data_IF_698395554403
#
_entry.id   IF_698395554403
#
_cell.length_a   1.000
_cell.length_b   1.000
_cell.length_c   1.000
_cell.angle_alpha   90.00
_cell.angle_beta   90.00
_cell.angle_gamma   90.00
#
_symmetry.space_group_name_H-M   'P 1'
#
loop_
_entity.id
_entity.type
_entity.pdbx_description
1 polymer ?
#
# COMPACT_ATOMS: atom_id res chain seq x y z
N UNK A 1 14.67 6.16 -11.67
CA UNK A 1 15.20 7.65 -11.96
C UNK A 1 15.29 7.81 -13.30
N UNK A 2 15.11 6.93 -14.24
CA UNK A 2 15.08 7.20 -16.06
C UNK A 2 13.48 7.37 -16.11
N UNK A 3 12.63 6.42 -15.14
CA UNK A 3 10.75 7.10 -15.36
C UNK A 3 10.19 8.42 -14.85
N UNK A 4 10.94 8.66 -13.66
CA UNK A 4 11.04 9.93 -13.33
C UNK A 4 11.43 11.08 -14.67
N UNK A 5 12.66 10.90 -14.82
CA UNK A 5 12.95 12.12 -15.44
C UNK A 5 12.28 12.20 -17.01
N UNK A 6 11.88 10.95 -17.92
CA UNK A 6 10.79 11.19 -18.98
C UNK A 6 9.65 11.45 -18.52
N UNK A 7 9.20 11.46 -16.97
CA UNK A 7 7.70 11.71 -17.06
C UNK A 7 7.33 13.42 -16.35
N UNK A 8 8.70 13.81 -15.49
CA UNK A 8 8.60 15.61 -15.28
C UNK A 8 9.34 16.14 -16.64
N UNK A 9 9.64 15.72 -17.55
CA UNK A 9 10.08 16.32 -18.76
C UNK A 9 10.88 16.79 -18.58
N UNK A 10 12.43 16.51 -17.82
CA UNK A 10 13.41 17.26 -17.45
C UNK A 10 14.16 17.35 -18.29
N UNK A 11 15.18 18.58 -18.60
CA UNK A 11 15.67 18.86 -20.07
C UNK A 11 17.21 18.38 -19.40
N UNK A 12 17.25 17.02 -19.27
CA UNK A 12 18.30 16.44 -19.08
C UNK A 12 18.18 15.22 -20.41
N UNK A 13 19.51 15.45 -21.27
CA UNK A 13 19.99 14.61 -21.80
C UNK A 13 20.74 13.35 -21.50
N UNK A 14 19.95 12.55 -21.40
CA UNK A 14 20.27 11.01 -21.39
C UNK A 14 20.29 10.07 -22.51
N UNK A 15 21.51 9.14 -22.22
CA UNK A 15 21.86 8.49 -23.54
C UNK A 15 21.30 6.41 -22.93
N UNK A 16 21.39 5.56 -23.44
CA UNK A 16 20.90 4.29 -22.91
C UNK A 16 22.25 3.59 -22.61
N UNK A 17 23.69 4.60 -22.69
CA UNK A 17 24.42 3.83 -22.25
C UNK A 17 25.07 4.61 -21.00
N UNK A 18 24.55 5.60 -20.53
CA UNK A 18 24.77 6.23 -19.48
C UNK A 18 24.27 5.34 -17.81
N UNK A 19 25.53 5.30 -17.28
CA UNK A 19 24.92 4.47 -15.93
C UNK A 19 24.17 5.41 -15.07
N UNK A 20 24.20 4.61 -13.69
CA UNK A 20 23.31 5.27 -13.02
C UNK A 20 23.99 6.39 -11.84
N UNK A 21 25.47 6.39 -12.33
CA UNK A 21 26.69 7.71 -11.54
C UNK A 21 26.44 8.32 -12.63
N UNK A 22 26.21 8.74 -13.87
CA UNK A 22 26.18 9.62 -14.95
C UNK A 22 24.47 9.89 -14.51
N UNK A 23 23.64 9.62 -14.92
CA UNK A 23 22.75 10.29 -14.77
C UNK A 23 22.27 11.10 -13.26
N UNK A 24 22.76 10.78 -12.19
CA UNK A 24 22.95 11.22 -10.74
C UNK A 24 23.24 12.26 -10.79
N UNK A 25 24.84 12.53 -11.57
CA UNK A 25 25.57 13.15 -11.88
C UNK A 25 24.39 14.87 -12.59
N UNK A 26 24.01 14.26 -14.26
CA UNK A 26 23.31 15.16 -14.85
C UNK A 26 22.36 15.99 -13.60
N UNK A 27 21.28 14.91 -13.11
CA UNK A 27 20.31 15.19 -12.62
C UNK A 27 20.98 16.63 -11.04
N UNK A 28 21.77 16.06 -10.37
CA UNK A 28 22.66 17.12 -9.45
C UNK A 28 23.06 18.60 -10.69
N UNK A 29 24.00 18.28 -11.41
CA UNK A 29 24.17 19.67 -12.27
C UNK A 29 22.81 20.33 -12.95
N UNK A 30 21.45 19.48 -12.95
CA UNK A 30 20.69 20.35 -13.32
C UNK A 30 20.23 21.02 -11.79
N UNK A 31 20.08 20.36 -10.51
CA UNK A 31 19.55 21.12 -9.90
C UNK A 31 20.44 22.30 -9.20
N UNK A 32 21.58 22.31 -9.69
CA UNK A 32 22.41 23.30 -9.62
C UNK A 32 22.40 24.70 -10.42
N UNK A 33 21.85 24.32 -11.73
CA UNK A 33 21.93 25.24 -12.52
C UNK A 33 20.32 26.14 -12.37
N UNK A 34 19.21 25.21 -11.81
CA UNK A 34 17.88 25.70 -11.85
C UNK A 34 17.98 26.19 -10.62
N UNK A 35 17.40 27.36 -9.85
CA UNK A 35 16.98 27.57 -8.92
C UNK A 35 15.51 27.49 -8.40
N UNK A 36 15.26 27.64 -9.55
CA UNK A 36 13.04 27.47 -9.69
C UNK A 36 12.88 27.09 -10.62
N UNK A 37 12.23 25.85 -10.94
CA UNK A 37 11.66 25.23 -12.03
C UNK A 37 10.23 24.61 -11.72
N UNK A 38 9.04 24.63 -12.19
CA UNK A 38 7.52 24.36 -12.28
C UNK A 38 7.28 23.36 -13.13
N UNK A 39 6.66 22.31 -12.44
CA UNK A 39 6.91 20.86 -13.48
C UNK A 39 4.93 21.38 -13.75
N UNK A 40 5.03 20.66 -15.20
CA UNK A 40 3.52 20.30 -15.28
C UNK A 40 2.80 19.01 -14.38
N UNK A 41 1.87 19.20 -14.36
CA UNK A 41 0.71 17.80 -13.44
C UNK A 41 1.43 16.52 -13.50
N UNK A 42 1.76 16.28 -12.57
CA UNK A 42 2.98 14.64 -13.09
C UNK A 42 2.06 13.92 -11.76
N UNK A 43 1.86 12.58 -11.95
CA UNK A 43 1.44 11.23 -10.88
C UNK A 43 2.21 11.46 -9.66
N UNK A 44 3.08 12.47 -9.52
CA UNK A 44 3.57 12.46 -8.36
C UNK A 44 3.65 13.72 -7.36
N UNK A 45 2.21 14.80 -7.99
CA UNK A 45 2.10 16.01 -7.57
C UNK A 45 3.18 16.88 -6.74
N UNK A 46 4.19 17.06 -7.93
CA UNK A 46 4.93 17.67 -7.86
C UNK A 46 4.93 19.48 -8.27
N UNK A 47 4.93 20.10 -7.63
CA UNK A 47 4.79 21.48 -8.37
C UNK A 47 5.97 22.00 -8.78
N UNK A 48 6.82 22.14 -7.83
CA UNK A 48 8.12 22.81 -7.82
C UNK A 48 9.62 22.11 -7.44
N UNK A 49 10.57 22.53 -7.94
CA UNK A 49 12.18 22.14 -7.69
C UNK A 49 12.18 20.98 -6.16
N UNK A 50 11.43 22.34 -5.01
CA UNK A 50 11.92 21.70 -3.57
C UNK A 50 10.77 20.44 -3.25
N UNK A 51 9.61 20.13 -3.98
CA UNK A 51 9.14 18.70 -3.81
C UNK A 51 9.99 18.43 -4.86
N UNK A 52 10.72 17.88 -5.66
CA UNK A 52 11.06 17.22 -5.92
C UNK A 52 12.67 16.51 -5.59
N UNK A 53 12.94 17.39 -4.96
CA UNK A 53 14.48 17.80 -4.18
C UNK A 53 14.03 16.61 -2.57
N UNK A 54 12.50 17.46 -2.11
CA UNK A 54 11.80 16.08 -0.51
C UNK A 54 11.68 15.13 -1.38
N UNK A 55 11.39 14.68 -2.24
CA UNK A 55 10.57 13.69 -3.03
C UNK A 55 12.11 12.47 -3.10
N UNK A 56 13.08 13.16 -3.59
CA UNK A 56 14.17 12.03 -3.81
C UNK A 56 14.77 11.82 -2.57
N UNK A 57 15.01 13.18 -0.92
CA UNK A 57 15.63 12.57 -0.50
C UNK A 57 15.01 11.63 0.67
N UNK A 58 13.31 11.78 0.62
CA UNK A 58 12.28 11.07 1.10
C UNK A 58 12.70 9.71 1.39
N UNK A 59 12.49 8.88 2.30
CA UNK A 59 12.11 7.16 2.22
C UNK A 59 11.65 6.66 0.96
N UNK A 60 12.12 6.40 0.26
CA UNK A 60 11.20 5.65 -1.05
C UNK A 60 10.16 5.21 -0.92
N UNK A 61 8.78 5.49 -1.08
CA UNK A 61 7.30 4.88 -0.32
C UNK A 61 7.32 3.68 -1.04
N UNK A 62 8.42 3.95 -2.31
CA UNK A 62 8.05 2.67 -2.86
C UNK A 62 9.23 1.51 -2.66
N UNK A 63 10.14 2.03 -2.13
CA UNK A 63 10.97 0.75 -1.25
C UNK A 63 10.68 -0.89 -1.32
N UNK A 64 11.25 -1.30 -2.98
CA UNK A 64 10.95 -2.59 -2.52
C UNK A 64 11.35 -3.50 -1.43
N UNK A 65 10.24 -4.15 -0.65
CA UNK A 65 10.62 -4.47 0.74
C UNK A 65 11.41 -5.66 0.36
N UNK A 66 12.44 -5.78 1.58
CA UNK A 66 13.00 -7.25 0.92
C UNK A 66 12.07 -8.50 1.86
N UNK A 67 12.72 -9.44 0.86
CA UNK A 67 11.98 -10.81 1.79
C UNK A 67 11.64 -11.05 3.20
N UNK A 68 12.92 -10.95 3.77
CA UNK A 68 12.84 -10.60 5.36
C UNK A 68 11.58 -9.55 6.26
N UNK A 69 11.74 -8.03 5.25
CA UNK A 69 11.04 -7.09 5.87
C UNK A 69 9.32 -7.80 5.52
N UNK A 70 9.26 -8.33 4.30
CA UNK A 70 7.91 -8.40 4.35
C UNK A 70 7.89 -9.75 5.20
N UNK A 71 8.30 -10.67 5.41
CA UNK A 71 8.46 -11.78 5.78
C UNK A 71 7.67 -11.45 7.62
N UNK A 72 8.37 -10.21 8.20
CA UNK A 72 8.19 -9.51 9.82
C UNK A 72 6.47 -8.77 9.53
N UNK A 73 6.78 -8.15 8.09
CA UNK A 73 5.13 -7.25 8.18
C UNK A 73 4.10 -8.54 8.60
N UNK A 74 4.33 -9.42 7.37
CA UNK A 74 3.24 -10.25 7.46
C UNK A 74 3.02 -11.28 8.97
N UNK A 75 4.20 -11.56 9.65
CA UNK A 75 4.33 -12.41 10.41
C UNK A 75 3.74 -11.02 11.62
N UNK A 76 3.70 -10.21 12.00
CA UNK A 76 2.72 -9.20 13.27
C UNK A 76 1.61 -9.35 12.48
N UNK A 77 0.66 -9.20 11.37
CA UNK A 77 -0.06 -8.80 10.94
C UNK A 77 -0.94 -10.18 11.34
N UNK A 78 -0.13 -11.53 11.57
CA UNK A 78 -0.61 -12.68 12.16
C UNK A 78 -0.79 -12.65 13.42
N UNK A 79 0.05 -12.32 13.93
CA UNK A 79 -0.07 -11.72 15.38
C UNK A 79 -1.20 -11.43 15.99
N UNK A 80 -1.67 -10.01 15.05
CA UNK A 80 -2.67 -9.30 15.57
C UNK A 80 -4.31 -10.08 14.88
N UNK A 81 -3.85 -10.87 13.84
CA UNK A 81 -5.19 -11.25 13.75
C UNK A 81 -5.34 -12.55 14.75
N UNK A 82 -4.52 -13.35 15.24
CA UNK A 82 -4.67 -14.25 16.15
C UNK A 82 -5.36 -13.44 17.50
N UNK A 83 -4.67 -12.70 18.05
CA UNK A 83 -5.48 -11.52 18.67
C UNK A 83 -6.94 -11.67 18.61
N UNK A 84 -7.50 -10.98 17.37
CA UNK A 84 -8.69 -10.56 17.27
C UNK A 84 -9.25 -11.86 17.02
N UNK A 85 -9.22 -13.12 16.57
CA UNK A 85 -10.00 -14.22 16.57
C UNK A 85 -9.94 -14.93 17.88
N UNK A 86 -9.33 -14.32 18.74
CA UNK A 86 -9.40 -15.34 20.30
C UNK A 86 -10.06 -14.06 20.83
N UNK A 87 -10.99 -13.65 20.36
CA UNK A 87 -11.83 -12.25 20.93
C UNK A 87 -11.49 -11.55 22.01
N UNK A 88 -10.14 -10.59 20.85
CA UNK A 88 -9.25 -9.72 21.27
C UNK A 88 -8.80 -10.20 23.04
N UNK A 89 -8.95 -11.38 23.29
CA UNK A 89 -8.10 -11.21 24.81
C UNK A 89 -6.27 -11.18 24.50
N UNK A 90 -6.17 -10.81 25.79
CA UNK A 90 -4.38 -10.72 26.20
C UNK A 90 -3.89 -12.04 26.22
N UNK A 91 -4.74 -12.44 27.32
CA UNK A 91 -4.22 -13.95 27.78
C UNK A 91 -3.74 -14.95 26.68
N UNK A 92 -4.42 -15.11 25.58
CA UNK A 92 -4.17 -16.14 24.47
C UNK A 92 -3.83 -15.30 23.34
N UNK A 93 -2.53 -14.05 23.80
CA UNK A 93 -2.21 -13.28 22.91
C UNK A 93 -0.17 -13.77 22.86
N UNK A 94 0.36 -13.23 21.80
CA UNK A 94 1.92 -13.06 22.10
C UNK A 94 2.65 -11.76 22.66
N UNK A 95 1.35 -10.89 23.27
CA UNK A 95 1.13 -9.28 23.21
C UNK A 95 1.12 -9.45 24.72
N UNK A 96 2.23 -8.47 25.60
CA UNK A 96 1.77 -8.02 26.78
C UNK A 96 0.92 -7.17 27.14
N UNK A 97 0.97 -6.26 26.28
CA UNK A 97 -0.08 -4.99 26.29
C UNK A 97 -0.94 -4.38 25.22
N UNK A 98 -2.06 -3.84 25.42
CA UNK A 98 -2.70 -3.48 24.11
C UNK A 98 -1.88 -2.48 22.85
N UNK A 99 -1.03 -1.35 24.19
CA UNK A 99 -0.42 -0.46 23.33
C UNK A 99 0.83 -1.34 22.13
N UNK A 100 1.43 -2.22 22.84
CA UNK A 100 2.32 -3.07 21.91
C UNK A 100 1.16 -3.28 20.58
N UNK A 101 0.12 -4.03 20.54
CA UNK A 101 -0.47 -3.90 19.53
C UNK A 101 -0.65 -2.88 18.46
N UNK A 102 -0.89 -1.84 19.42
CA UNK A 102 -0.63 -0.24 18.76
C UNK A 102 -0.36 0.20 17.88
N UNK A 103 1.20 -0.29 18.31
CA UNK A 103 2.51 0.44 18.01
C UNK A 103 2.75 -0.82 16.94
N UNK A 104 2.27 -1.83 17.37
CA UNK A 104 2.51 -3.15 15.54
C UNK A 104 1.48 -2.51 14.71
N UNK A 105 0.51 -1.97 14.84
CA UNK A 105 -0.65 -1.72 13.75
C UNK A 105 -0.24 -0.51 12.85
N UNK A 106 0.19 0.23 13.71
CA UNK A 106 1.22 1.72 13.07
C UNK A 106 2.09 1.71 12.53
N UNK A 107 3.12 0.53 12.87
CA UNK A 107 4.09 0.49 12.06
C UNK A 107 3.22 -0.24 10.37
N UNK A 108 2.83 -1.41 10.66
CA UNK A 108 2.14 -2.76 9.37
C UNK A 108 1.51 -1.27 8.46
N UNK A 109 0.60 -0.28 9.09
CA UNK A 109 -0.33 0.76 8.38
C UNK A 109 -0.10 1.09 6.94
N UNK A 110 1.44 1.39 7.06
CA UNK A 110 2.38 2.05 5.81
C UNK A 110 2.25 0.94 5.02
N UNK A 111 1.94 -0.73 5.39
CA UNK A 111 1.88 -1.68 4.39
C UNK A 111 1.04 -2.16 3.57
N UNK A 112 -0.12 -1.48 3.42
CA UNK A 112 -2.03 -1.21 3.48
C UNK A 112 -2.14 -1.79 1.76
N UNK A 113 -0.51 -2.00 0.92
CA UNK A 113 -0.83 -3.22 -0.05
C UNK A 113 -0.59 -4.40 0.06
N UNK A 114 -0.10 -4.87 1.47
CA UNK A 114 -0.30 -6.48 1.56
C UNK A 114 -1.64 -6.86 1.64
N UNK A 115 -2.46 -7.56 2.05
CA UNK A 115 -3.43 -8.58 2.37
C UNK A 115 -3.51 -8.32 3.58
N UNK A 116 -2.44 -9.54 4.56
CA UNK A 116 -2.35 -9.47 5.86
C UNK A 116 -2.65 -8.24 6.53
N UNK A 117 -1.86 -7.18 6.08
CA UNK A 117 -1.93 -6.16 6.78
C UNK A 117 -3.23 -5.63 7.16
N UNK A 118 -4.24 -5.46 6.07
CA UNK A 118 -5.42 -4.80 5.61
C UNK A 118 -6.85 -5.42 6.11
N UNK A 119 -6.51 -6.53 6.23
CA UNK A 119 -7.02 -7.63 7.33
C UNK A 119 -6.77 -7.50 8.48
N UNK A 120 -5.59 -7.19 9.05
CA UNK A 120 -5.47 -6.56 10.66
C UNK A 120 -6.09 -5.68 10.90
N UNK A 121 -6.07 -4.64 10.25
CA UNK A 121 -6.63 -3.05 10.85
C UNK A 121 -7.87 -3.26 10.53
N UNK A 122 -8.23 -3.64 9.81
CA UNK A 122 -10.07 -4.34 9.49
C UNK A 122 -10.50 -5.08 11.26
N UNK A 123 -9.98 -6.26 11.36
CA UNK A 123 -10.51 -6.71 12.34
C UNK A 123 -10.27 -5.91 13.89
N UNK A 124 -9.07 -4.94 14.07
CA UNK A 124 -8.76 -3.81 14.95
C UNK A 124 -9.78 -2.53 14.86
N UNK A 125 -9.94 -2.41 14.05
CA UNK A 125 -10.85 -1.27 13.86
C UNK A 125 -12.36 -1.77 13.93
N UNK A 126 -12.71 -3.15 13.80
CA UNK A 126 -14.31 -3.77 13.97
C UNK A 126 -14.92 -3.31 15.40
N UNK A 127 -13.72 -3.77 16.30
CA UNK A 127 -13.80 -3.75 17.78
C UNK A 127 -13.39 -2.84 18.34
N UNK A 128 -12.58 -2.09 18.04
CA UNK A 128 -11.54 -0.52 18.28
C UNK A 128 -11.45 0.79 17.80
N UNK A 129 -12.65 0.09 16.38
CA UNK A 129 -12.60 1.32 15.51
C UNK A 129 -13.24 2.67 16.34
N UNK A 130 -14.03 2.70 17.28
CA UNK A 130 -14.49 3.94 18.12
C UNK A 130 -13.40 4.71 18.82
N UNK A 131 -12.79 4.21 19.36
CA UNK A 131 -11.48 4.96 19.95
C UNK A 131 -10.19 5.09 19.08
N UNK A 132 -10.16 4.41 18.53
CA UNK A 132 -8.56 4.28 17.57
C UNK A 132 -8.81 3.37 16.00
N UNK A 133 -9.18 4.61 15.29
CA UNK A 133 -9.41 4.04 14.02
C UNK A 133 -8.29 4.23 13.38
N UNK A 134 -7.77 2.84 13.17
CA UNK A 134 -6.53 3.15 12.14
C UNK A 134 -6.49 3.07 10.33
N UNK A 135 -6.02 3.73 9.84
CA UNK A 135 -6.38 3.40 8.03
C UNK A 135 -5.06 2.71 7.62
N UNK A 136 -5.34 1.91 7.00
CA UNK A 136 -3.86 1.61 6.39
C UNK A 136 -4.11 2.14 4.88
N UNK A 137 -2.41 2.80 4.13
CA UNK A 137 -2.21 2.99 2.79
C UNK A 137 -2.02 2.03 1.96
N UNK A 138 -2.81 2.62 1.06
CA UNK A 138 -2.98 2.07 -0.16
C UNK A 138 -2.81 2.32 -1.73
N UNK A 139 -1.44 2.12 -2.02
CA UNK A 139 -1.31 2.28 -3.25
C UNK A 139 -2.16 2.68 -4.27
N UNK A 140 -2.67 3.37 -4.97
CA UNK A 140 -3.47 3.60 -5.99
C UNK A 140 -3.80 2.89 -7.06
N UNK A 141 -2.01 2.14 -7.49
CA UNK A 141 -2.13 0.64 -8.63
C UNK A 141 -3.08 -0.14 -8.08
N UNK A 142 -2.74 -0.75 -6.13
CA UNK A 142 -3.69 -1.36 -5.57
C UNK A 142 -5.10 -1.30 -5.28
N UNK A 143 -5.11 -0.16 -5.02
CA UNK A 143 -6.53 0.69 -4.84
C UNK A 143 -7.29 0.31 -6.13
N UNK A 144 -6.60 0.53 -7.61
CA UNK A 144 -7.66 0.64 -8.52
C UNK A 144 -7.80 -1.43 -9.06
N UNK A 145 -6.48 -1.97 -8.64
CA UNK A 145 -6.85 -3.35 -8.74
C UNK A 145 -7.50 -4.10 -7.89
N UNK A 146 -8.00 -3.51 -6.87
CA UNK A 146 -8.78 -3.93 -5.50
C UNK A 146 -10.25 -3.97 -6.08
N UNK A 147 -10.27 -2.58 -6.59
CA UNK A 147 -12.18 -2.12 -7.39
C UNK A 147 -12.51 -2.21 -8.76
N UNK A 148 -11.29 -3.31 -9.64
CA UNK A 148 -11.70 -4.12 -10.59
C UNK A 148 -12.10 -5.30 -10.15
N UNK A 149 -11.35 -6.05 -8.73
CA UNK A 149 -11.88 -7.09 -8.27
C UNK A 149 -13.04 -6.85 -7.93
N UNK A 150 -13.84 -6.24 -7.13
CA UNK A 150 -15.12 -5.96 -6.49
C UNK A 150 -15.60 -5.61 -7.60
N UNK A 151 -16.10 -5.37 -8.89
CA UNK A 151 -16.66 -5.07 -10.06
C UNK A 151 -16.87 -6.44 -10.69
N UNK A 152 -15.95 -7.35 -10.46
CA UNK A 152 -16.15 -8.78 -10.73
C UNK A 152 -16.81 -9.51 -10.04
N UNK A 153 -16.55 -9.88 -8.80
CA UNK A 153 -17.45 -10.64 -8.19
C UNK A 153 -19.06 -9.79 -7.59
N UNK A 154 -19.30 -8.55 -7.93
CA UNK A 154 -20.40 -8.18 -7.67
C UNK A 154 -21.23 -8.50 -9.07
N UNK A 155 -20.50 -9.08 -10.10
CA UNK A 155 -21.15 -9.33 -11.65
C UNK A 155 -21.54 -10.91 -11.32
N UNK A 156 -21.43 -11.73 -10.98
CA UNK A 156 -21.57 -13.10 -11.11
C UNK A 156 -21.67 -14.21 -10.11
N UNK A 157 -22.51 -13.50 -8.82
CA UNK A 157 -22.34 -14.10 -8.10
C UNK A 157 -23.96 -13.56 -7.61
N UNK A 158 -25.17 -13.74 -7.76
CA UNK A 158 -26.45 -13.85 -7.65
C UNK A 158 -27.33 -15.29 -7.47
N UNK A 159 -27.31 -15.58 -6.65
CA UNK A 159 -27.54 -16.86 -6.01
C UNK A 159 -28.93 -16.78 -6.55
N UNK A 160 -29.38 -17.73 -7.47
CA UNK A 160 -30.92 -17.64 -8.03
C UNK A 160 -31.49 -18.84 -7.49
N UNK A 161 -31.90 -18.23 -6.54
CA UNK A 161 -33.16 -19.74 -5.76
C UNK A 161 -34.36 -20.03 -7.08
N UNK A 162 -34.70 -21.30 -7.09
CA UNK A 162 -35.77 -21.69 -7.72
C UNK A 162 -36.65 -22.24 -6.93
N UNK A 163 -37.95 -21.95 -6.58
CA UNK A 163 -38.33 -22.79 -5.85
C UNK A 163 -39.66 -22.90 -6.72
N UNK A 164 -40.18 -24.15 -6.48
CA UNK A 164 -41.59 -24.50 -7.20
C UNK A 164 -41.96 -26.04 -6.63
N UNK A 165 -43.00 -25.96 -7.36
CA UNK A 165 -43.79 -27.58 -7.05
C UNK A 165 -43.08 -28.71 -7.95
N UNK A 166 -42.58 -30.01 -7.61
CA UNK A 166 -41.84 -30.93 -8.17
C UNK A 166 -42.72 -32.01 -8.15
N UNK A 167 -43.08 -33.32 -9.00
CA UNK A 167 -43.83 -34.22 -9.08
C UNK A 167 -42.37 -35.10 -8.78
N UNK A 168 -41.83 -35.82 -7.73
CA UNK A 168 -41.38 -36.58 -7.62
C UNK A 168 -41.78 -38.08 -7.73
N UNK A 169 -41.68 -39.14 -9.13
CA UNK A 169 -42.18 -40.50 -9.11
C UNK A 169 -41.01 -41.00 -9.06
N UNK A 170 -41.21 -43.10 -8.27
CA UNK A 170 -39.91 -43.57 -8.12
C UNK A 170 -40.59 -44.79 -9.24
N UNK A 171 -39.64 -45.66 -10.14
CA UNK A 171 -39.95 -46.92 -10.67
C UNK A 171 -39.68 -47.72 -9.93
#
# INVERSE_FOLDING_TARGET
MIDICSELSLPIVYSKDDTKHDIQTKIYGFFKKWMQYSFPTNHYNLEVLMDLRLYLTSENPNKRLTSKEKDKIIFLSKKILHYANNDYNLKYSDYDTEQEIIDDLYYIAKYGDILSVRKAVESWNKQHGNKTKITPYISHKKKEELEKKRKYKMKDQQLKIHSGSFVVSFS
#
